data_IF_641147453774
#
_entry.id   IF_641147453774
#
_cell.length_a   1.000
_cell.length_b   1.000
_cell.length_c   1.000
_cell.angle_alpha   90.00
_cell.angle_beta   90.00
_cell.angle_gamma   90.00
#
_symmetry.space_group_name_H-M   'P 1'
#
loop_
_entity.id
_entity.type
_entity.pdbx_description
1 polymer ?
#
# COMPACT_ATOMS: atom_id res chain seq x y z
N UNK A 1 -5.54 -6.75 2.71
CA UNK A 1 -5.06 -5.76 3.93
C UNK A 1 -3.97 -5.31 3.66
N UNK A 2 -3.00 -3.71 3.75
CA UNK A 2 -2.06 -3.36 3.42
C UNK A 2 -1.40 -3.71 4.85
N UNK A 3 -0.12 -4.18 4.80
CA UNK A 3 0.86 -4.46 5.93
C UNK A 3 0.75 -5.52 6.94
N UNK A 4 -0.02 -6.22 6.35
CA UNK A 4 0.02 -8.01 6.65
C UNK A 4 0.98 -8.58 7.23
N UNK A 5 1.08 -9.27 8.03
CA UNK A 5 2.59 -9.30 8.31
C UNK A 5 3.37 -8.81 8.89
N UNK A 6 3.50 -7.47 8.39
CA UNK A 6 4.86 -6.88 9.57
C UNK A 6 4.39 -6.31 10.85
N UNK A 7 5.52 -6.31 11.68
CA UNK A 7 5.66 -5.98 12.98
C UNK A 7 5.80 -4.51 12.57
N UNK A 8 5.20 -3.07 13.66
CA UNK A 8 5.34 -1.93 13.75
C UNK A 8 5.66 -1.49 15.08
N UNK A 9 6.92 -1.09 15.06
CA UNK A 9 7.36 -0.39 16.36
C UNK A 9 7.37 1.13 16.34
N UNK A 10 6.80 1.64 17.74
CA UNK A 10 6.44 3.00 17.13
C UNK A 10 7.54 3.41 18.80
N UNK A 11 8.16 4.62 18.49
CA UNK A 11 8.83 5.61 19.59
C UNK A 11 8.61 6.91 19.50
N UNK A 12 8.97 7.58 20.68
CA UNK A 12 8.33 9.09 20.67
C UNK A 12 9.19 10.04 19.60
N UNK A 13 8.43 11.06 19.04
CA UNK A 13 9.30 11.74 18.68
C UNK A 13 10.52 12.23 18.96
N UNK A 14 11.71 12.70 18.57
CA UNK A 14 12.65 13.29 19.07
C UNK A 14 13.23 12.21 19.86
N UNK A 15 12.86 11.47 20.21
CA UNK A 15 13.86 10.40 20.95
C UNK A 15 14.73 9.42 19.91
N UNK A 16 16.06 10.56 19.87
CA UNK A 16 17.08 9.73 19.16
C UNK A 16 18.28 8.69 19.16
N UNK A 17 17.82 8.19 21.15
CA UNK A 17 18.25 7.32 21.85
C UNK A 17 18.13 5.65 21.30
N UNK A 18 16.28 5.27 22.01
CA UNK A 18 15.60 4.87 21.02
C UNK A 18 15.56 4.45 19.36
N UNK A 19 15.36 5.75 19.22
CA UNK A 19 15.33 5.65 17.18
C UNK A 19 16.69 4.57 16.90
N UNK A 20 18.19 5.10 17.37
CA UNK A 20 18.98 4.12 17.38
C UNK A 20 19.36 2.70 17.75
N UNK A 21 18.64 2.27 18.83
CA UNK A 21 18.64 1.32 19.13
C UNK A 21 17.21 0.44 18.07
N UNK A 22 16.01 1.29 17.73
CA UNK A 22 15.32 0.38 16.82
C UNK A 22 16.06 0.19 15.21
N UNK A 23 16.90 1.14 14.72
CA UNK A 23 17.66 1.04 13.26
C UNK A 23 18.03 -0.05 13.25
N UNK A 24 18.33 -0.87 14.09
CA UNK A 24 19.45 -1.86 14.40
C UNK A 24 17.97 -3.38 14.00
N UNK A 25 17.04 -3.39 14.16
CA UNK A 25 15.88 -4.19 13.84
C UNK A 25 14.56 -3.86 12.50
N UNK A 26 15.88 -2.72 12.31
CA UNK A 26 14.61 -1.86 10.70
C UNK A 26 14.97 -3.03 9.42
N UNK A 27 13.94 -3.48 9.21
CA UNK A 27 14.18 -4.39 8.03
C UNK A 27 13.92 -3.24 6.65
N UNK A 28 14.84 -2.89 5.89
CA UNK A 28 14.48 -2.24 4.45
C UNK A 28 13.87 -2.23 3.06
N UNK A 29 13.81 -3.95 3.35
CA UNK A 29 12.85 -4.24 2.05
C UNK A 29 11.29 -4.33 2.47
N UNK A 30 11.30 -5.27 4.04
CA UNK A 30 9.81 -4.83 4.52
C UNK A 30 9.18 -3.42 4.60
N UNK A 31 10.14 -2.76 4.98
CA UNK A 31 9.35 -1.00 5.41
C UNK A 31 9.28 -0.63 3.84
N UNK A 32 10.18 -1.02 2.83
CA UNK A 32 9.54 -0.37 1.19
C UNK A 32 8.62 -1.36 0.59
N UNK A 33 8.24 -2.32 0.98
CA UNK A 33 7.02 -2.90 0.91
C UNK A 33 5.76 -2.68 1.33
N UNK A 34 5.67 -2.14 2.76
CA UNK A 34 4.62 -1.65 3.57
C UNK A 34 4.50 -0.32 3.28
N UNK A 35 5.65 0.65 2.69
CA UNK A 35 5.42 2.14 1.91
C UNK A 35 4.48 2.14 0.73
N UNK A 36 4.97 1.34 0.60
CA UNK A 36 4.64 1.13 -1.44
C UNK A 36 3.12 0.46 -1.17
N UNK A 37 2.53 0.06 -0.08
CA UNK A 37 1.74 -0.88 -0.29
C UNK A 37 0.23 0.58 0.35
N UNK A 38 1.21 1.51 1.44
CA UNK A 38 0.30 2.46 2.15
C UNK A 38 0.33 3.76 1.21
N UNK A 39 1.15 4.11 0.01
CA UNK A 39 0.62 4.69 -0.83
C UNK A 39 -0.09 4.40 -2.14
N UNK A 40 -0.65 3.50 -1.71
CA UNK A 40 -1.68 2.89 -3.06
C UNK A 40 -2.83 3.41 -1.97
N UNK A 41 -3.01 3.00 -0.86
CA UNK A 41 -4.19 3.36 0.24
C UNK A 41 -4.16 4.45 0.35
N UNK A 42 -3.49 5.70 0.43
CA UNK A 42 -3.17 6.37 0.49
C UNK A 42 -4.36 7.49 -0.48
N UNK A 43 -3.65 7.08 -1.83
CA UNK A 43 -5.04 7.72 -2.66
C UNK A 43 -6.28 7.59 -3.00
N UNK A 44 -6.86 6.53 -2.31
CA UNK A 44 -8.39 5.74 -1.96
C UNK A 44 -8.67 6.65 -0.69
N UNK A 45 -8.21 6.94 0.19
CA UNK A 45 -8.78 8.00 1.27
C UNK A 45 -8.23 6.92 2.26
N UNK A 46 -8.43 7.68 3.64
CA UNK A 46 -8.83 7.80 5.22
C UNK A 46 -10.06 7.45 5.29
N UNK A 47 -10.68 6.21 5.99
CA UNK A 47 -12.08 6.08 5.94
C UNK A 47 -12.70 5.42 4.68
N UNK A 48 -12.04 4.96 3.98
CA UNK A 48 -12.69 4.51 2.71
C UNK A 48 -13.40 2.73 3.30
N UNK A 49 -14.51 2.73 3.05
CA UNK A 49 -15.33 1.52 3.55
C UNK A 49 -15.49 0.20 2.55
N UNK A 50 -14.51 0.81 1.70
CA UNK A 50 -14.68 -0.18 0.12
C UNK A 50 -13.55 -1.15 0.78
N UNK A 51 -13.67 -2.59 0.23
CA UNK A 51 -13.36 -3.45 0.40
C UNK A 51 -11.82 -2.98 -0.61
N UNK A 52 -10.44 -3.61 -0.17
CA UNK A 52 -9.25 -2.76 -0.53
C UNK A 52 -8.00 -3.81 0.08
N UNK A 53 -7.32 -4.34 -0.97
CA UNK A 53 -6.33 -4.53 -0.85
C UNK A 53 -4.71 -4.21 -1.35
N UNK A 54 -3.76 -4.37 -0.71
CA UNK A 54 -2.37 -4.63 -1.98
C UNK A 54 -1.39 -5.08 -1.18
N UNK A 55 -0.72 -5.92 -2.07
CA UNK A 55 0.37 -6.72 -0.88
C UNK A 55 1.58 -6.89 -2.30
N UNK A 56 3.28 -6.32 -1.21
CA UNK A 56 4.10 -6.38 -2.13
C UNK A 56 4.64 -7.88 -1.98
N UNK A 57 5.00 -7.98 -2.97
CA UNK A 57 6.04 -9.28 -2.54
C UNK A 57 7.22 -9.20 -2.77
N UNK A 58 7.91 -10.53 -2.66
CA UNK A 58 9.44 -10.86 -2.07
C UNK A 58 10.23 -10.21 -3.50
N UNK A 59 9.44 -9.97 -5.07
CA UNK A 59 10.07 -10.18 -6.37
C UNK A 59 9.85 -8.63 -6.57
N UNK A 60 9.12 -8.15 -5.67
CA UNK A 60 9.17 -6.56 -6.08
C UNK A 60 7.96 -6.14 -7.00
N UNK A 61 6.84 -6.73 -6.96
CA UNK A 61 5.13 -6.86 -7.70
C UNK A 61 4.27 -6.37 -6.89
N UNK A 62 3.36 -5.59 -6.72
CA UNK A 62 2.45 -4.88 -6.21
C UNK A 62 1.26 -5.92 -6.79
N UNK A 63 0.58 -6.22 -5.84
CA UNK A 63 -0.75 -6.94 -6.10
C UNK A 63 -2.22 -5.74 -5.42
N UNK A 64 -3.27 -5.47 -5.92
CA UNK A 64 -3.98 -4.36 -5.73
C UNK A 64 -5.44 -4.74 -6.15
N UNK A 65 -6.24 -4.93 -5.17
CA UNK A 65 -7.64 -5.25 -5.69
C UNK A 65 -8.53 -4.16 -4.79
N UNK A 66 -9.29 -4.09 -5.55
CA UNK A 66 -10.60 -2.86 -5.08
C UNK A 66 -11.67 -3.15 -5.91
N UNK A 67 -12.61 -3.10 -4.80
CA UNK A 67 -14.26 -3.16 -4.89
C UNK A 67 -15.02 -1.84 -4.71
N UNK A 68 -16.01 -1.96 -5.69
CA UNK A 68 -17.23 -1.01 -5.21
C UNK A 68 -18.48 -1.64 -5.61
N UNK A 69 -20.13 -1.73 -4.49
CA UNK A 69 -21.00 -1.98 -4.98
C UNK A 69 -21.86 -0.72 -5.20
N UNK A 70 -23.19 -0.89 -6.07
CA UNK A 70 -23.70 0.09 -6.25
C UNK A 70 -25.06 -0.62 -6.37
N UNK A 71 -25.88 0.24 -6.33
CA UNK A 71 -27.04 -0.51 -7.32
C UNK A 71 -27.82 -1.46 -8.14
N UNK A 72 -26.63 -1.28 -9.28
CA UNK A 72 -26.76 -1.81 -10.27
C UNK A 72 -25.74 -3.17 -10.59
N UNK A 73 -24.94 -3.16 -9.16
CA UNK A 73 -24.57 -4.44 -8.44
C UNK A 73 -22.95 -4.22 -8.29
N UNK A 74 -22.45 -5.18 -8.09
CA UNK A 74 -20.71 -5.42 -7.43
C UNK A 74 -19.34 -5.37 -8.74
N UNK A 75 -18.47 -4.67 -8.50
CA UNK A 75 -17.43 -4.28 -9.79
C UNK A 75 -16.16 -4.56 -8.39
N UNK A 76 -14.87 -5.38 -9.28
CA UNK A 76 -14.03 -5.51 -8.64
C UNK A 76 -12.73 -5.26 -9.34
N UNK A 77 -11.80 -4.58 -9.21
CA UNK A 77 -10.71 -4.59 -10.21
C UNK A 77 -9.03 -5.50 -9.32
N UNK A 78 -8.93 -6.19 -10.12
CA UNK A 78 -7.32 -6.87 -9.62
C UNK A 78 -6.25 -6.31 -10.53
N UNK A 79 -4.81 -5.53 -9.51
CA UNK A 79 -3.69 -4.78 -10.91
C UNK A 79 -2.82 -5.38 -10.47
N UNK A 80 -1.71 -5.51 -10.98
CA UNK A 80 -0.30 -6.01 -10.86
C UNK A 80 -0.01 -4.69 -11.50
N UNK A 81 2.04 -4.29 -10.87
CA UNK A 81 2.82 -3.89 -11.40
C UNK A 81 3.88 -3.73 -10.76
N UNK A 82 5.01 -3.98 -11.59
CA UNK A 82 6.61 -3.76 -10.72
C UNK A 82 6.66 -2.57 -10.22
N UNK A 83 7.31 -2.60 -8.99
CA UNK A 83 7.54 -1.83 -7.80
C UNK A 83 8.88 -2.34 -7.30
N UNK A 84 9.54 -2.59 -7.62
CA UNK A 84 10.89 -3.31 -7.33
C UNK A 84 11.86 -2.20 -7.20
N UNK A 85 11.94 -0.81 -8.48
CA UNK A 85 12.67 0.24 -8.19
C UNK A 85 12.07 1.36 -6.39
N UNK A 86 13.00 1.36 -5.87
CA UNK A 86 12.44 2.37 -5.03
C UNK A 86 11.97 3.84 -4.81
N UNK A 87 13.01 4.43 -5.89
CA UNK A 87 12.80 5.85 -6.47
C UNK A 87 11.45 5.89 -7.14
N UNK A 88 10.54 5.02 -7.67
CA UNK A 88 9.52 5.44 -8.29
C UNK A 88 8.54 3.97 -7.72
N UNK A 89 8.48 3.45 -6.92
CA UNK A 89 7.40 2.14 -6.30
C UNK A 89 6.28 3.22 -5.86
N UNK A 90 6.24 4.08 -4.90
CA UNK A 90 5.18 4.82 -4.45
C UNK A 90 4.46 5.85 -5.17
N UNK A 91 4.96 6.22 -6.98
CA UNK A 91 4.78 6.71 -7.73
C UNK A 91 3.89 5.47 -8.57
N UNK A 92 4.06 4.58 -8.78
CA UNK A 92 3.76 3.63 -9.69
C UNK A 92 2.28 3.14 -8.47
N UNK A 93 2.37 3.04 -7.23
CA UNK A 93 1.60 2.98 -6.26
C UNK A 93 0.27 3.73 -6.61
N UNK A 94 0.54 4.91 -6.45
CA UNK A 94 -0.62 6.03 -6.16
C UNK A 94 -1.26 5.90 -7.66
N UNK A 95 -0.02 6.04 -8.98
CA UNK A 95 -1.35 5.71 -10.31
C UNK A 95 -1.87 4.67 -10.59
N UNK A 96 -1.63 3.43 -9.55
CA UNK A 96 -2.18 1.90 -9.74
C UNK A 96 -3.95 2.36 -8.91
N UNK A 97 -3.66 3.18 -7.72
CA UNK A 97 -4.84 3.44 -7.55
C UNK A 97 -5.56 4.41 -8.04
N UNK A 98 -5.10 5.22 -8.50
CA UNK A 98 -6.23 6.35 -9.47
C UNK A 98 -6.71 5.40 -10.92
N UNK A 99 -5.73 4.01 -11.53
CA UNK A 99 -6.91 3.75 -12.30
C UNK A 99 -7.63 2.50 -11.86
N UNK A 100 -7.32 1.98 -10.89
CA UNK A 100 -8.51 0.83 -9.96
C UNK A 100 -9.71 1.82 -9.82
N UNK A 101 -9.61 3.29 -9.27
CA UNK A 101 -10.88 3.78 -8.85
C UNK A 101 -11.16 3.95 -10.66
N UNK A 102 -10.72 5.08 -11.47
CA UNK A 102 -11.67 4.56 -12.67
C UNK A 102 -12.03 3.36 -13.22
N UNK A 103 -11.59 2.33 -13.36
CA UNK A 103 -11.86 0.74 -13.80
C UNK A 103 -13.13 0.62 -13.21
N UNK A 104 -13.17 0.33 -10.98
CA UNK A 104 -14.17 0.12 -10.58
C UNK A 104 -15.41 1.22 -10.84
N UNK A 105 -15.34 2.43 -10.89
CA UNK A 105 -16.01 3.30 -11.19
C UNK A 105 -17.39 2.95 -12.37
N UNK A 106 -16.66 2.30 -13.39
CA UNK A 106 -17.16 2.54 -14.39
C UNK A 106 -17.13 4.31 -15.71
N UNK A 107 -16.10 4.96 -15.17
CA UNK A 107 -15.68 6.22 -15.87
C UNK A 107 -14.74 6.73 -16.50
#
# INVERSE_FOLDING_TARGET
MVGQGCVAVEHRFGDSATREVLAAIDHPPTRHAVETERAFLAVLGSGCSLPVGAHVNATGTITTFLAEADAAGARSVVMQADVSDPDTARLVAAELARVSRREVSGR
#
